data_IF_853655117806
#
_entry.id   IF_853655117806
#
_cell.length_a   1.000
_cell.length_b   1.000
_cell.length_c   1.000
_cell.angle_alpha   90.00
_cell.angle_beta   90.00
_cell.angle_gamma   90.00
#
_symmetry.space_group_name_H-M   'P 1'
#
loop_
_entity.id
_entity.type
_entity.pdbx_description
1 polymer ?
#
# COMPACT_ATOMS: atom_id res chain seq x y z
N UNK A 1 7.83 4.79 20.27
CA UNK A 1 6.71 5.14 20.95
C UNK A 1 5.91 6.13 20.74
N UNK A 2 5.88 7.71 19.98
CA UNK A 2 4.94 8.42 19.82
C UNK A 2 4.20 8.03 18.42
N UNK A 3 4.37 7.72 17.50
CA UNK A 3 3.43 6.90 16.45
C UNK A 3 2.25 6.45 17.16
N UNK A 4 2.85 4.95 17.30
CA UNK A 4 1.96 4.33 18.09
C UNK A 4 0.33 4.58 18.81
N UNK A 5 1.22 5.59 19.61
CA UNK A 5 0.34 6.09 20.53
C UNK A 5 -0.60 7.01 20.16
N UNK A 6 -0.11 8.02 19.55
CA UNK A 6 -1.19 9.24 19.09
C UNK A 6 -2.00 8.51 17.61
N UNK A 7 -1.67 7.24 17.10
CA UNK A 7 -2.66 6.71 16.32
C UNK A 7 -3.98 5.86 17.14
N UNK A 8 -2.99 5.91 18.40
CA UNK A 8 -4.34 4.82 19.32
C UNK A 8 -5.21 5.63 20.08
N UNK A 9 -4.46 7.19 20.37
CA UNK A 9 -5.24 7.89 21.12
C UNK A 9 -6.39 8.93 20.14
N UNK A 10 -5.96 9.10 18.92
CA UNK A 10 -6.73 9.47 18.12
C UNK A 10 -7.89 8.27 17.86
N UNK A 11 -7.52 7.19 17.65
CA UNK A 11 -8.82 6.19 17.36
C UNK A 11 -9.60 6.20 18.10
N UNK A 12 -9.09 6.00 19.66
CA UNK A 12 -9.90 6.33 20.68
C UNK A 12 -10.65 7.49 20.71
N UNK A 13 -10.15 8.77 20.40
CA UNK A 13 -11.27 10.33 20.57
C UNK A 13 -12.02 9.80 19.22
N UNK A 14 -11.95 9.15 18.16
CA UNK A 14 -13.01 9.66 17.19
C UNK A 14 -13.81 8.13 17.15
N UNK A 15 -13.73 7.28 17.88
CA UNK A 15 -14.81 5.92 18.01
C UNK A 15 -15.59 6.02 18.20
N UNK A 16 -16.75 7.21 18.39
CA UNK A 16 -18.21 7.41 18.00
C UNK A 16 -18.11 8.17 17.08
N UNK A 17 -17.57 8.42 16.11
CA UNK A 17 -18.03 8.98 14.84
C UNK A 17 -17.92 7.56 13.70
N UNK A 18 -19.45 7.42 13.47
CA UNK A 18 -20.09 5.92 12.69
C UNK A 18 -19.26 5.69 11.29
N UNK A 19 -17.99 6.32 10.86
CA UNK A 19 -17.69 6.60 9.64
C UNK A 19 -16.23 6.61 9.18
N UNK A 20 -15.61 6.95 10.57
CA UNK A 20 -14.09 7.40 10.49
C UNK A 20 -13.22 7.35 11.91
N UNK A 21 -12.37 6.93 11.93
CA UNK A 21 -11.56 5.65 10.90
C UNK A 21 -11.79 4.78 11.31
N UNK A 22 -12.01 3.62 10.01
CA UNK A 22 -12.23 2.21 10.04
C UNK A 22 -10.63 1.87 10.13
N UNK A 23 -10.12 0.76 10.54
CA UNK A 23 -9.03 0.02 10.42
C UNK A 23 -8.44 -0.06 9.59
N UNK A 24 -8.98 -0.36 8.45
CA UNK A 24 -9.13 -0.44 6.62
C UNK A 24 -8.42 0.83 5.91
N UNK A 25 -8.81 2.32 6.69
CA UNK A 25 -8.50 3.45 6.34
C UNK A 25 -7.29 3.78 6.53
N UNK A 26 -6.49 2.98 7.81
CA UNK A 26 -4.76 2.93 7.51
C UNK A 26 -4.23 1.58 7.42
N UNK A 27 -4.05 2.29 5.14
CA UNK A 27 -3.31 2.09 4.07
C UNK A 27 -1.88 2.22 4.71
N UNK A 28 -0.65 1.32 3.97
CA UNK A 28 0.65 1.75 4.16
C UNK A 28 0.44 2.96 2.90
N UNK A 29 -0.58 3.50 1.95
CA UNK A 29 -0.29 4.37 0.85
C UNK A 29 0.34 3.83 -0.45
N UNK A 30 0.95 4.17 -0.82
CA UNK A 30 2.02 3.93 -2.02
C UNK A 30 3.24 3.77 -1.89
N UNK A 31 3.64 2.65 -0.09
CA UNK A 31 4.80 2.45 0.19
C UNK A 31 4.87 0.79 -0.86
N UNK A 32 3.70 0.38 -1.12
CA UNK A 32 3.95 -1.15 -1.87
C UNK A 32 4.76 -1.15 -2.89
N UNK A 33 4.16 0.58 -3.59
CA UNK A 33 4.96 0.43 -5.36
C UNK A 33 6.43 0.86 -5.31
N UNK A 34 6.79 1.61 -3.91
CA UNK A 34 7.68 1.80 -3.63
C UNK A 34 8.57 0.50 -3.19
N UNK A 35 8.43 -0.51 -2.61
CA UNK A 35 8.40 -1.61 -2.45
C UNK A 35 9.51 -2.58 -3.00
N UNK A 36 7.95 -2.26 -3.88
CA UNK A 36 8.16 -2.93 -5.82
C UNK A 36 9.05 -2.83 -6.85
N UNK A 37 9.94 -0.88 -6.89
CA UNK A 37 10.94 -0.56 -7.10
C UNK A 37 12.15 -0.67 -6.53
N UNK A 38 12.66 -1.40 -5.71
CA UNK A 38 13.45 -1.53 -4.89
C UNK A 38 13.92 -3.53 -5.16
N UNK A 39 12.37 -3.85 -4.86
CA UNK A 39 12.61 -5.35 -5.36
C UNK A 39 11.82 -5.74 -6.19
N UNK A 40 11.63 -6.22 -6.72
CA UNK A 40 10.42 -7.01 -7.76
C UNK A 40 9.45 -7.88 -7.56
N UNK A 41 10.22 -8.79 -6.96
CA UNK A 41 9.44 -9.33 -6.53
C UNK A 41 8.95 -10.93 -7.74
N UNK A 42 10.17 -11.06 -8.42
CA UNK A 42 9.48 -11.07 -9.74
C UNK A 42 9.20 -12.72 -10.14
N UNK A 43 8.51 -13.33 -8.81
CA UNK A 43 8.02 -14.53 -9.11
C UNK A 43 5.96 -14.64 -8.83
N UNK A 44 6.03 -13.11 -8.44
CA UNK A 44 4.62 -13.08 -7.71
C UNK A 44 3.55 -11.89 -8.42
N UNK A 45 4.12 -11.95 -9.85
CA UNK A 45 3.30 -11.14 -10.79
C UNK A 45 2.63 -11.59 -12.01
N UNK A 46 1.98 -11.63 -12.43
CA UNK A 46 0.75 -11.99 -13.49
C UNK A 46 1.15 -10.51 -15.12
N UNK A 47 1.22 -10.55 -15.83
CA UNK A 47 1.36 -9.96 -16.88
C UNK A 47 -0.30 -10.01 -17.70
N UNK A 48 -0.48 -8.58 -17.28
CA UNK A 48 -1.95 -8.50 -18.17
C UNK A 48 -1.98 -7.10 -19.22
N UNK A 49 -2.57 -6.89 -20.41
CA UNK A 49 -3.02 -5.38 -20.76
C UNK A 49 -3.33 -4.32 -20.21
N UNK A 50 -3.17 -3.33 -20.15
CA UNK A 50 -3.36 -2.42 -19.40
C UNK A 50 -4.65 -1.79 -19.50
N UNK A 51 -5.78 -1.65 -18.44
CA UNK A 51 -7.67 -1.76 -18.55
C UNK A 51 -7.09 -0.11 -18.98
N UNK A 52 -8.54 -0.47 -19.73
CA UNK A 52 -9.18 1.09 -19.95
C UNK A 52 -10.60 1.65 -18.81
N UNK A 53 -10.89 2.66 -18.79
CA UNK A 53 -11.85 3.03 -17.62
C UNK A 53 -12.67 3.65 -18.42
N UNK A 54 -13.95 3.35 -18.47
CA UNK A 54 -15.07 3.94 -19.08
C UNK A 54 -15.29 5.50 -18.23
N UNK A 55 -16.31 6.48 -18.92
CA UNK A 55 -16.53 7.82 -17.98
C UNK A 55 -17.12 7.38 -16.63
N UNK A 56 -17.71 6.01 -16.27
CA UNK A 56 -18.58 5.50 -15.32
C UNK A 56 -17.67 4.82 -14.33
N UNK A 57 -16.09 5.12 -14.65
CA UNK A 57 -15.02 4.62 -13.70
C UNK A 57 -14.47 3.18 -13.56
N UNK A 58 -15.91 2.25 -14.62
CA UNK A 58 -15.60 0.80 -14.59
C UNK A 58 -14.73 0.47 -15.54
N UNK A 59 -13.50 -0.98 -14.87
CA UNK A 59 -12.84 -1.89 -15.51
C UNK A 59 -13.16 -2.37 -16.56
N UNK A 60 -12.50 -2.01 -17.86
CA UNK A 60 -12.54 -2.44 -19.10
C UNK A 60 -11.08 -3.34 -19.53
N UNK A 61 -11.77 -5.02 -19.72
CA UNK A 61 -10.70 -5.41 -19.31
C UNK A 61 -10.23 -6.01 -21.10
N UNK A 62 -9.11 -7.25 -21.40
CA UNK A 62 -8.78 -7.51 -22.97
C UNK A 62 -8.73 -6.61 -23.92
N UNK A 63 -7.76 -5.59 -23.14
CA UNK A 63 -7.44 -4.52 -24.71
C UNK A 63 -5.92 -4.71 -25.24
N UNK A 64 -6.30 -4.47 -26.30
CA UNK A 64 -4.60 -4.42 -27.07
C UNK A 64 -3.81 -3.15 -26.79
N UNK A 65 -3.47 -3.23 -25.18
CA UNK A 65 -2.40 -1.81 -24.39
C UNK A 65 -0.93 -2.63 -24.37
N UNK A 66 -0.89 -1.82 -23.82
CA UNK A 66 0.59 -2.13 -23.63
C UNK A 66 0.59 -2.97 -21.92
N UNK A 67 1.32 -4.03 -22.11
CA UNK A 67 1.51 -4.84 -20.91
C UNK A 67 1.78 -4.19 -19.65
N UNK A 68 1.16 -4.84 -18.39
CA UNK A 68 1.70 -4.36 -17.15
C UNK A 68 1.67 -5.51 -16.60
N UNK A 69 2.41 -5.40 -15.31
CA UNK A 69 2.37 -6.19 -14.14
C UNK A 69 1.18 -6.06 -13.43
N UNK A 70 0.80 -7.23 -12.91
CA UNK A 70 -0.39 -7.18 -11.88
C UNK A 70 0.46 -7.57 -10.26
N UNK A 71 0.53 -7.14 -9.62
CA UNK A 71 1.16 -8.15 -8.14
C UNK A 71 -0.11 -8.40 -7.38
N UNK A 72 -0.76 -9.83 -7.25
CA UNK A 72 -1.70 -9.79 -6.30
C UNK A 72 -1.10 -10.05 -4.99
N UNK A 73 0.10 -9.93 -4.59
CA UNK A 73 0.26 -9.93 -3.17
C UNK A 73 1.94 -9.29 -3.01
N UNK A 74 2.00 -8.62 -2.21
CA UNK A 74 3.83 -7.69 -1.21
C UNK A 74 3.62 -8.43 -0.46
N UNK A 75 5.18 -8.48 -0.13
CA UNK A 75 6.09 -8.12 0.90
C UNK A 75 5.80 -7.11 2.06
N UNK A 76 4.95 -7.42 2.60
CA UNK A 76 4.42 -6.50 3.60
C UNK A 76 5.43 -6.31 4.69
N UNK A 77 6.42 -7.20 4.74
CA UNK A 77 7.86 -7.94 6.18
C UNK A 77 8.41 -6.37 5.18
N UNK A 78 9.11 -6.94 3.80
CA UNK A 78 10.52 -6.39 3.26
C UNK A 78 10.11 -4.66 3.49
N UNK A 79 8.95 -4.25 3.37
CA UNK A 79 8.24 -2.88 3.32
C UNK A 79 8.82 -2.24 4.72
N UNK A 80 8.14 -2.79 5.61
CA UNK A 80 8.01 -2.68 6.61
C UNK A 80 9.73 -2.62 7.86
N UNK A 81 10.00 -3.93 7.20
CA UNK A 81 11.67 -3.73 7.59
C UNK A 81 12.39 -2.51 6.94
N UNK A 82 12.40 -1.93 5.82
CA UNK A 82 13.18 -0.89 5.13
C UNK A 82 12.62 0.20 5.40
N UNK A 83 11.32 0.39 6.40
CA UNK A 83 10.69 1.52 7.00
C UNK A 83 11.69 1.68 8.28
N UNK A 84 11.59 0.75 8.96
CA UNK A 84 12.16 0.48 10.28
C UNK A 84 13.64 1.03 10.25
N UNK A 85 14.63 0.21 8.88
CA UNK A 85 15.89 0.51 9.27
C UNK A 85 15.90 1.69 8.56
N UNK A 86 15.55 2.61 8.06
CA UNK A 86 15.36 3.97 7.83
C UNK A 86 15.49 4.72 9.01
N UNK A 87 14.43 4.35 9.38
CA UNK A 87 14.06 5.00 11.42
C UNK A 87 15.53 4.94 11.98
N UNK A 88 15.73 3.85 12.06
CA UNK A 88 17.64 3.32 12.81
C UNK A 88 18.41 4.42 12.25
N UNK A 89 18.20 4.37 10.72
CA UNK A 89 19.91 4.91 10.49
C UNK A 89 19.54 6.89 10.75
N UNK A 90 18.09 7.41 10.71
CA UNK A 90 17.72 8.78 11.05
C UNK A 90 18.06 9.03 12.29
N UNK A 91 17.22 7.89 12.83
CA UNK A 91 16.32 8.50 14.62
C UNK A 91 17.41 7.30 15.75
N UNK A 92 18.12 6.35 15.34
CA UNK A 92 18.33 5.25 15.87
C UNK A 92 19.32 5.91 17.08
N UNK A 93 20.02 5.31 17.89
CA UNK A 93 20.79 6.06 18.98
C UNK A 93 22.29 5.02 18.96
#
# INVERSE_FOLDING_TARGET
KYLFRQLVDYNNAVANRNHWSTGEGWCLGDSPSIGLLLNDHGYCCETHPAPLFSEDMYYIHDQKNRPIRIYQEIDARFVLEDFYAKLALNYGK
#
